data_IF_127726412988
#
_entry.id   IF_127726412988
#
_cell.length_a   1.000
_cell.length_b   1.000
_cell.length_c   1.000
_cell.angle_alpha   90.00
_cell.angle_beta   90.00
_cell.angle_gamma   90.00
#
_symmetry.space_group_name_H-M   'P 1'
#
loop_
_entity.id
_entity.type
_entity.pdbx_description
1 polymer ?
#
# COMPACT_ATOMS: atom_id res chain seq x y z
N UNK A 1 27.26 -20.69 21.82
CA UNK A 1 26.53 -19.71 21.03
C UNK A 1 25.53 -20.58 20.15
N UNK A 2 24.67 -20.23 19.96
CA UNK A 2 23.74 -20.97 18.78
C UNK A 2 24.02 -20.54 17.42
N UNK A 3 24.87 -21.12 16.84
CA UNK A 3 24.72 -20.51 14.84
C UNK A 3 23.75 -20.64 14.42
N UNK A 4 23.30 -19.69 13.87
CA UNK A 4 22.44 -19.70 12.57
C UNK A 4 21.53 -18.81 12.67
N UNK A 5 21.58 -17.94 14.04
CA UNK A 5 20.18 -17.26 13.97
C UNK A 5 20.95 -16.05 13.48
N UNK A 6 19.63 -15.12 12.41
CA UNK A 6 19.85 -13.93 12.18
C UNK A 6 19.55 -13.03 12.90
N UNK A 7 19.95 -11.66 13.34
CA UNK A 7 19.05 -10.61 13.88
C UNK A 7 19.13 -9.33 13.18
N UNK A 8 18.17 -8.53 12.71
CA UNK A 8 18.21 -7.30 12.18
C UNK A 8 19.32 -6.62 13.07
N UNK A 9 20.11 -5.82 12.55
CA UNK A 9 20.83 -4.67 13.17
C UNK A 9 19.31 -3.52 13.10
N UNK A 10 19.71 -2.37 13.86
CA UNK A 10 19.12 -1.25 14.07
C UNK A 10 18.79 -0.86 12.91
N UNK A 11 19.89 -0.19 12.09
CA UNK A 11 19.83 -0.07 11.03
C UNK A 11 18.56 -0.71 9.63
N UNK A 12 19.01 -2.26 9.86
CA UNK A 12 18.12 -3.22 9.12
C UNK A 12 16.85 -3.26 9.44
N UNK A 13 16.07 -2.87 11.00
CA UNK A 13 14.95 -2.34 11.29
C UNK A 13 14.52 -1.49 10.98
N UNK A 14 15.13 -0.56 10.41
CA UNK A 14 14.86 1.11 10.43
C UNK A 14 14.24 0.86 8.95
N UNK A 15 15.11 0.56 7.64
CA UNK A 15 14.94 0.19 6.48
C UNK A 15 13.55 -0.84 6.38
N UNK A 16 13.95 -2.15 7.04
CA UNK A 16 12.78 -3.18 7.01
C UNK A 16 11.01 -2.02 7.20
N UNK A 17 11.00 -1.50 8.53
CA UNK A 17 9.63 -0.67 9.00
C UNK A 17 9.50 0.12 7.86
N UNK A 18 10.53 1.00 7.09
CA UNK A 18 10.28 1.60 5.59
C UNK A 18 9.82 0.85 4.86
N UNK A 19 10.37 -0.55 4.33
CA UNK A 19 9.89 -1.25 3.08
C UNK A 19 8.46 -1.73 3.45
N UNK A 20 8.08 -1.95 4.81
CA UNK A 20 6.52 -2.21 5.33
C UNK A 20 5.69 -1.38 5.31
N UNK A 21 5.76 -0.27 5.70
CA UNK A 21 5.13 1.40 5.21
C UNK A 21 4.46 1.20 4.04
N UNK A 22 5.96 1.42 2.98
CA UNK A 22 5.51 1.31 1.52
C UNK A 22 4.94 0.22 1.22
N UNK A 23 4.92 -0.56 1.12
CA UNK A 23 4.01 -2.24 0.96
C UNK A 23 2.48 -1.40 1.22
N UNK A 24 2.19 -0.88 2.44
CA UNK A 24 0.77 -1.23 3.61
C UNK A 24 0.59 0.33 2.44
N UNK A 25 1.09 1.67 1.99
CA UNK A 25 1.03 2.49 1.55
C UNK A 25 0.16 1.55 0.31
N UNK A 26 1.20 1.09 -0.68
CA UNK A 26 0.68 0.66 -2.27
C UNK A 26 -0.82 0.28 -1.91
N UNK A 27 -0.69 -0.80 -1.12
CA UNK A 27 -1.56 -1.84 -0.85
C UNK A 27 -2.99 -1.33 -0.75
N UNK A 28 -3.59 -0.39 0.69
CA UNK A 28 -4.59 0.21 0.75
C UNK A 28 -4.91 1.07 -0.61
N UNK A 29 -3.66 1.72 -1.41
CA UNK A 29 -4.35 2.46 -2.51
C UNK A 29 -4.57 1.61 -3.37
N UNK A 30 -4.11 0.43 -3.61
CA UNK A 30 -4.86 -0.71 -4.62
C UNK A 30 -6.19 -1.36 -3.95
N UNK A 31 -6.47 -1.44 -2.60
CA UNK A 31 -7.84 -1.89 -2.05
C UNK A 31 -8.60 -0.30 -2.11
N UNK A 32 -8.45 0.45 -2.15
CA UNK A 32 -9.34 1.59 -1.76
C UNK A 32 -9.50 2.02 -3.74
N UNK A 33 -8.94 1.02 -4.63
CA UNK A 33 -8.99 1.29 -6.04
C UNK A 33 -10.16 0.13 -6.64
N UNK A 34 -10.58 -0.89 -5.46
CA UNK A 34 -11.56 -2.20 -5.81
C UNK A 34 -10.40 -3.37 -6.54
N UNK A 35 -9.12 -3.03 -6.12
CA UNK A 35 -8.08 -4.45 -6.94
C UNK A 35 -8.45 -5.29 -5.60
N UNK A 36 -8.58 -6.54 -6.28
CA UNK A 36 -9.31 -7.94 -5.86
C UNK A 36 -8.32 -8.82 -6.13
N UNK A 37 -8.02 -8.73 -7.01
CA UNK A 37 -6.87 -9.98 -7.92
C UNK A 37 -5.50 -9.31 -7.85
N UNK A 38 -4.73 -10.36 -7.70
CA UNK A 38 -3.25 -10.17 -7.94
C UNK A 38 -2.86 -9.48 -7.30
N UNK A 39 -3.41 -8.69 -5.83
CA UNK A 39 -3.33 -7.40 -5.03
C UNK A 39 -1.64 -7.73 -4.88
N UNK A 40 -1.14 -8.48 -3.74
CA UNK A 40 -0.11 -9.07 -3.34
C UNK A 40 1.05 -8.81 -4.90
N UNK A 41 1.10 -9.36 -5.72
CA UNK A 41 1.91 -9.14 -6.73
C UNK A 41 1.96 -7.96 -7.29
N UNK A 42 0.64 -7.19 -7.98
CA UNK A 42 0.53 -5.83 -7.89
C UNK A 42 1.42 -4.69 -7.02
N UNK A 43 1.07 -5.16 -5.66
CA UNK A 43 1.56 -4.29 -4.79
C UNK A 43 2.87 -4.61 -5.22
N UNK A 44 3.68 -5.03 -4.95
CA UNK A 44 5.22 -6.10 -5.54
C UNK A 44 5.80 -5.29 -6.66
N UNK A 45 5.49 -5.10 -7.28
CA UNK A 45 5.72 -5.00 -8.54
C UNK A 45 5.68 -3.15 -8.71
N UNK A 46 4.52 -2.42 -8.56
CA UNK A 46 4.44 -0.98 -8.19
C UNK A 46 5.26 -0.76 -7.11
N UNK A 47 5.54 -1.30 -6.12
CA UNK A 47 6.76 -1.17 -5.27
C UNK A 47 8.47 -0.91 -5.14
N UNK A 48 8.50 -1.60 -6.55
CA UNK A 48 10.19 -1.67 -6.84
C UNK A 48 9.77 -0.21 -7.76
N UNK A 49 8.68 -0.14 -8.51
CA UNK A 49 8.91 1.08 -9.53
C UNK A 49 8.65 2.53 -9.06
N UNK A 50 7.56 2.86 -8.23
CA UNK A 50 7.45 3.98 -7.72
C UNK A 50 8.39 5.21 -6.75
N UNK A 51 8.30 6.07 -7.33
CA UNK A 51 9.37 7.33 -6.51
C UNK A 51 8.48 7.53 -5.02
N UNK A 52 9.17 7.98 -4.35
CA UNK A 52 9.24 8.35 -2.48
C UNK A 52 8.16 9.70 -3.13
N UNK A 53 8.11 10.38 -3.83
CA UNK A 53 7.05 11.64 -3.79
C UNK A 53 5.82 10.70 -4.41
N UNK A 54 6.11 9.81 -5.38
CA UNK A 54 4.74 9.21 -5.73
C UNK A 54 3.75 8.53 -4.57
N UNK A 55 4.92 7.42 -3.70
CA UNK A 55 4.31 7.02 -2.76
C UNK A 55 3.73 7.70 -1.52
N UNK A 56 4.16 8.99 -1.17
CA UNK A 56 3.72 10.02 -0.38
C UNK A 56 2.04 10.88 -1.02
N UNK A 57 2.33 10.59 -2.16
CA UNK A 57 0.64 10.97 -3.01
C UNK A 57 -0.18 10.23 -2.41
N UNK A 58 0.02 9.00 -2.85
CA UNK A 58 -0.74 7.60 -2.56
C UNK A 58 -0.93 7.70 -0.98
N UNK A 59 -0.17 7.87 0.02
CA UNK A 59 -0.40 8.42 1.45
C UNK A 59 -1.18 9.08 1.92
N UNK A 60 -1.02 10.06 1.14
CA UNK A 60 -1.87 11.16 1.52
C UNK A 60 -3.29 11.13 0.50
N UNK A 61 -3.64 10.07 -0.22
CA UNK A 61 -4.57 10.26 -0.98
C UNK A 61 -5.56 8.78 0.11
N UNK A 62 -4.81 7.68 0.45
CA UNK A 62 -5.54 6.89 1.29
C UNK A 62 -5.99 7.47 2.80
N UNK A 63 -5.48 8.63 3.41
CA UNK A 63 -5.86 9.51 4.14
C UNK A 63 -6.83 10.24 3.96
N UNK A 64 -7.14 10.51 3.04
CA UNK A 64 -7.82 11.59 2.40
C UNK A 64 -9.58 10.64 2.23
N UNK A 65 -9.09 9.76 1.57
CA UNK A 65 -10.16 8.33 1.73
C UNK A 65 -10.75 8.21 3.01
N UNK A 66 -9.88 7.48 4.17
CA UNK A 66 -10.19 7.20 5.66
C UNK A 66 -11.02 8.10 5.70
N UNK A 67 -10.35 9.22 6.14
CA UNK A 67 -11.36 10.87 6.59
C UNK A 67 -12.29 11.08 5.27
N UNK A 68 -12.78 10.55 4.66
CA UNK A 68 -14.19 10.94 3.54
C UNK A 68 -15.06 9.68 3.75
N UNK A 69 -14.97 8.46 4.10
CA UNK A 69 -15.48 7.22 3.82
C UNK A 69 -17.19 7.46 2.77
N UNK A 70 -17.76 8.63 2.90
CA UNK A 70 -18.69 8.85 2.08
C UNK A 70 -17.90 8.69 0.60
N UNK A 71 -16.93 9.49 0.18
CA UNK A 71 -16.30 9.41 -0.89
C UNK A 71 -16.26 8.31 -1.90
N UNK A 72 -14.78 7.44 -0.39
CA UNK A 72 -14.52 5.65 -0.66
C UNK A 72 -16.60 4.98 -1.69
N UNK A 73 -17.47 4.85 -1.10
CA UNK A 73 -18.47 4.51 -1.11
C UNK A 73 -19.29 5.21 -2.09
N UNK A 74 -19.04 6.64 -2.26
CA UNK A 74 -19.54 6.75 -3.75
C UNK A 74 -18.52 6.74 -4.72
N UNK A 75 -17.50 5.88 -4.68
CA UNK A 75 -16.78 5.79 -5.93
C UNK A 75 -16.87 4.30 -6.17
N UNK A 76 -17.07 3.10 -5.19
CA UNK A 76 -17.19 1.78 -4.91
C UNK A 76 -19.00 2.03 -5.75
N UNK A 77 -19.75 2.51 -5.49
CA UNK A 77 -21.23 3.08 -6.03
C UNK A 77 -21.05 3.20 -7.77
N UNK A 78 -20.15 4.10 -8.11
CA UNK A 78 -19.37 4.27 -9.54
C UNK A 78 -19.50 3.17 -10.05
N UNK A 79 -18.28 2.65 -9.90
CA UNK A 79 -18.04 1.85 -10.21
C UNK A 79 -18.69 0.16 -10.78
N UNK A 80 -20.06 -0.37 -9.66
CA UNK A 80 -20.74 -1.31 -9.65
C UNK A 80 -21.58 -0.68 -10.53
N UNK A 81 -21.80 0.50 -10.79
CA UNK A 81 -23.04 1.10 -12.18
C UNK A 81 -22.03 1.08 -13.40
N UNK A 82 -21.33 0.83 -13.54
CA UNK A 82 -20.33 0.93 -14.74
C UNK A 82 -19.65 -0.19 -14.85
N UNK A 83 -19.76 -1.17 -14.07
CA UNK A 83 -18.85 -2.76 -14.58
C UNK A 83 -19.28 -3.28 -15.56
N UNK A 84 -18.57 -2.92 -16.66
CA UNK A 84 -19.00 -3.81 -17.96
C UNK A 84 -19.06 -5.40 -17.56
#
# INVERSE_FOLDING_TARGET
>A
KRYGIIFLTENGKEIGKFLLQRHNIIENFLKNLGVVENLLIETELIEHTISVNTLHKFEMFNKFLEDNPELLNKFEQYMSTHSD
#
